data_IF_828982447561
#
_entry.id   IF_828982447561
#
_cell.length_a   1.000
_cell.length_b   1.000
_cell.length_c   1.000
_cell.angle_alpha   90.00
_cell.angle_beta   90.00
_cell.angle_gamma   90.00
#
_symmetry.space_group_name_H-M   'P 1'
#
loop_
_entity.id
_entity.type
_entity.pdbx_description
1 polymer ?
#
# COMPACT_ATOMS: atom_id res chain seq x y z
N UNK A 1 1.63 11.16 -11.85
CA UNK A 1 1.54 9.20 -11.07
C UNK A 1 0.39 8.75 -11.63
N UNK A 2 0.09 7.38 -12.15
CA UNK A 2 -0.88 7.17 -12.15
C UNK A 2 -1.34 5.83 -11.91
N UNK A 3 -2.21 5.26 -10.80
CA UNK A 3 -2.27 4.07 -10.50
C UNK A 3 -3.12 3.32 -11.17
N UNK A 4 -3.08 1.83 -11.48
CA UNK A 4 -2.85 0.69 -12.09
C UNK A 4 -3.83 -0.63 -11.07
N UNK A 5 -4.53 -0.89 -11.67
CA UNK A 5 -5.01 -1.91 -10.80
C UNK A 5 -5.69 -2.97 -11.51
N UNK A 6 -7.10 -3.20 -11.98
CA UNK A 6 -7.64 -4.44 -12.28
C UNK A 6 -7.10 -4.63 -14.06
N UNK A 7 -7.11 -3.39 -14.61
CA UNK A 7 -6.38 -3.51 -15.97
C UNK A 7 -4.65 -4.06 -15.85
N UNK A 8 -4.01 -3.98 -14.76
CA UNK A 8 -2.59 -4.18 -14.71
C UNK A 8 -2.78 -5.81 -14.35
N UNK A 9 -3.49 -6.21 -14.00
CA UNK A 9 -3.90 -7.56 -13.54
C UNK A 9 -4.51 -8.54 -14.52
N UNK A 10 -5.43 -7.61 -15.80
CA UNK A 10 -5.87 -7.97 -16.67
C UNK A 10 -4.77 -8.83 -17.81
N UNK A 11 -3.69 -7.26 -18.01
CA UNK A 11 -2.84 -7.19 -19.21
C UNK A 11 -1.37 -5.98 -18.32
N UNK A 12 -0.85 -7.41 -17.94
CA UNK A 12 0.67 -7.00 -16.95
C UNK A 12 1.43 -6.20 -17.97
N UNK A 13 1.68 -6.54 -19.38
CA UNK A 13 2.21 -5.61 -20.11
C UNK A 13 1.67 -3.89 -20.17
N UNK A 14 1.08 -4.17 -19.61
CA UNK A 14 0.58 -2.21 -19.70
C UNK A 14 1.22 -1.40 -18.70
N UNK A 15 2.29 -2.26 -18.00
CA UNK A 15 2.72 -1.80 -16.99
C UNK A 15 4.29 -1.04 -17.36
N UNK A 16 4.88 -2.31 -18.56
CA UNK A 16 5.59 -2.10 -19.33
C UNK A 16 5.60 -0.93 -20.05
N UNK A 17 4.69 -1.11 -21.23
CA UNK A 17 4.08 0.43 -21.75
C UNK A 17 4.21 1.72 -21.15
N UNK A 18 3.67 1.89 -19.71
CA UNK A 18 3.55 2.71 -19.12
C UNK A 18 5.16 3.21 -18.55
N UNK A 19 5.67 2.23 -18.15
CA UNK A 19 6.81 2.90 -17.32
C UNK A 19 8.28 3.10 -19.22
N UNK A 20 7.97 2.38 -20.00
CA UNK A 20 8.91 3.01 -21.27
C UNK A 20 8.73 4.40 -21.48
N UNK A 21 7.24 4.64 -21.67
CA UNK A 21 7.07 5.81 -22.15
C UNK A 21 7.09 7.31 -21.47
N UNK A 22 6.64 6.77 -20.05
CA UNK A 22 6.47 8.04 -19.19
C UNK A 22 7.76 7.83 -17.47
N UNK A 23 8.44 6.80 -17.71
CA UNK A 23 9.31 6.02 -16.63
C UNK A 23 8.84 5.49 -15.26
N UNK A 24 9.29 4.80 -14.79
CA UNK A 24 8.72 3.72 -13.93
C UNK A 24 8.06 4.75 -12.43
N UNK A 25 8.30 5.85 -12.21
CA UNK A 25 8.21 7.22 -11.30
C UNK A 25 6.92 7.45 -11.31
N UNK A 26 6.36 7.45 -12.41
CA UNK A 26 4.54 7.86 -13.12
C UNK A 26 3.50 6.13 -12.35
N UNK A 27 4.39 5.31 -12.51
CA UNK A 27 3.75 4.01 -12.75
C UNK A 27 3.21 3.58 -10.96
N UNK A 28 1.94 3.77 -10.31
CA UNK A 28 2.11 3.22 -9.19
C UNK A 28 1.19 2.00 -9.74
N UNK A 29 1.71 0.51 -9.39
CA UNK A 29 0.97 -0.61 -9.49
C UNK A 29 0.15 -0.85 -7.79
N UNK A 30 -1.15 -0.54 -7.91
CA UNK A 30 -2.37 -0.78 -6.60
C UNK A 30 -2.89 -1.97 -6.88
N UNK A 31 -2.85 -2.24 -5.43
CA UNK A 31 -2.98 -4.38 -5.61
C UNK A 31 -3.76 -3.99 -3.87
N UNK A 32 -5.12 -4.79 -4.08
CA UNK A 32 -5.87 -5.28 -3.10
C UNK A 32 -5.55 -6.11 -3.09
N UNK A 33 -5.02 -6.93 -1.62
CA UNK A 33 -4.68 -8.31 -1.24
C UNK A 33 -5.61 -8.59 0.04
N UNK A 34 -5.88 -9.72 -0.03
CA UNK A 34 -7.24 -10.28 1.02
C UNK A 34 -6.13 -11.51 1.05
N UNK A 35 -6.38 -11.60 2.69
CA UNK A 35 -5.39 -13.37 3.34
C UNK A 35 -6.10 -14.63 2.53
N UNK A 36 -5.21 -15.02 2.54
CA UNK A 36 -5.90 -16.50 2.00
C UNK A 36 -6.13 -17.28 3.37
N UNK A 37 -7.01 -17.59 3.53
CA UNK A 37 -7.96 -18.63 4.67
C UNK A 37 -7.66 -17.09 6.12
N UNK A 38 -7.79 -18.31 7.17
CA UNK A 38 -8.20 -17.14 8.18
C UNK A 38 -7.15 -17.71 9.77
N UNK A 39 -5.91 -18.51 8.88
CA UNK A 39 -4.76 -18.48 9.58
C UNK A 39 -3.52 -17.50 9.34
N UNK A 40 -2.64 -17.52 10.35
CA UNK A 40 -1.27 -16.89 9.65
C UNK A 40 -0.12 -18.13 9.15
N UNK A 41 0.30 -17.12 8.61
CA UNK A 41 1.33 -17.97 7.57
C UNK A 41 0.69 -18.55 6.21
N UNK A 42 -0.60 -18.56 5.86
CA UNK A 42 -0.81 -18.38 4.48
C UNK A 42 -1.18 -16.86 4.25
N UNK A 43 -0.85 -17.10 2.47
CA UNK A 43 -0.10 -15.74 2.34
C UNK A 43 -1.21 -15.00 2.02
N UNK A 44 -1.06 -13.89 0.65
CA UNK A 44 -2.19 -13.45 0.77
C UNK A 44 -2.19 -13.75 -1.01
N UNK A 45 -3.80 -13.24 -1.10
CA UNK A 45 -4.13 -13.01 -2.87
C UNK A 45 -4.44 -11.86 -3.91
N UNK A 46 -4.13 -11.37 -4.58
CA UNK A 46 -4.71 -10.67 -5.51
C UNK A 46 -6.15 -10.52 -5.74
N UNK A 47 -6.88 -9.29 -5.31
CA UNK A 47 -8.24 -9.53 -5.67
C UNK A 47 -8.58 -7.85 -6.52
N UNK A 48 -9.44 -7.76 -7.16
CA UNK A 48 -9.82 -6.99 -8.35
C UNK A 48 -11.42 -6.32 -7.90
N UNK A 49 -11.76 -5.35 -8.48
CA UNK A 49 -13.40 -5.28 -8.25
C UNK A 49 -13.61 -4.90 -7.46
N UNK A 50 -12.59 -3.88 -6.71
CA UNK A 50 -12.79 -3.56 -5.34
C UNK A 50 -12.49 -4.82 -4.43
N UNK A 51 -11.78 -5.58 -4.37
CA UNK A 51 -11.85 -6.93 -2.99
C UNK A 51 -13.29 -7.95 -3.43
N UNK A 52 -13.99 -7.80 -4.89
CA UNK A 52 -14.77 -9.13 -5.22
C UNK A 52 -14.68 -10.33 -5.66
N UNK A 53 -13.34 -9.85 -6.77
CA UNK A 53 -13.10 -11.10 -7.21
C UNK A 53 -11.25 -11.75 -6.89
N UNK A 54 -11.35 -12.75 -6.54
CA UNK A 54 -10.56 -13.34 -6.40
C UNK A 54 -9.63 -13.54 -8.15
N UNK A 55 -8.56 -13.66 -7.98
CA UNK A 55 -7.39 -13.70 -9.15
C UNK A 55 -6.59 -15.19 -9.39
N UNK A 56 -6.54 -15.63 -8.49
CA UNK A 56 -5.65 -16.75 -7.51
C UNK A 56 -4.22 -17.02 -7.86
N UNK A 57 -3.72 -15.33 -7.80
CA UNK A 57 -2.26 -14.97 -7.96
C UNK A 57 -2.03 -14.18 -6.38
N UNK A 58 -1.03 -14.64 -6.23
CA UNK A 58 -0.21 -14.41 -5.00
C UNK A 58 0.35 -12.82 -4.85
N UNK A 59 -0.15 -11.92 -3.85
CA UNK A 59 0.15 -10.75 -3.87
C UNK A 59 1.45 -10.32 -3.90
N UNK A 60 2.60 -10.90 -3.34
CA UNK A 60 3.86 -10.92 -3.11
C UNK A 60 5.22 -11.07 -4.52
N UNK A 61 3.87 -12.15 -5.27
CA UNK A 61 4.86 -12.74 -6.47
C UNK A 61 4.34 -11.37 -7.68
N UNK A 62 3.26 -10.60 -7.43
CA UNK A 62 2.73 -9.92 -7.96
C UNK A 62 3.44 -8.62 -7.92
N UNK A 63 3.65 -8.67 -6.58
CA UNK A 63 4.11 -7.05 -6.40
C UNK A 63 5.68 -6.87 -7.18
N UNK A 64 6.45 -8.09 -7.11
CA UNK A 64 7.59 -8.30 -7.91
C UNK A 64 7.75 -8.36 -9.13
N UNK A 65 6.59 -9.44 -9.62
CA UNK A 65 6.49 -9.03 -11.26
C UNK A 65 5.98 -7.45 -11.91
N UNK A 66 5.13 -7.10 -11.27
CA UNK A 66 4.98 -5.59 -11.24
C UNK A 66 5.90 -4.73 -11.16
N UNK A 67 6.96 -4.97 -10.57
CA UNK A 67 8.05 -4.18 -10.30
C UNK A 67 8.91 -4.12 -11.39
N UNK A 68 8.88 -5.73 -11.80
CA UNK A 68 10.11 -6.09 -13.02
C UNK A 68 9.29 -5.84 -14.19
N UNK A 69 8.28 -5.29 -14.19
CA UNK A 69 7.61 -4.44 -15.41
C UNK A 69 7.65 -3.08 -15.36
N UNK A 70 8.02 -2.70 -14.65
CA UNK A 70 8.24 -1.35 -14.47
C UNK A 70 7.58 -0.21 -13.49
N UNK A 71 6.52 -1.17 -12.19
CA UNK A 71 5.81 0.10 -11.73
C UNK A 71 7.27 0.41 -10.34
N UNK A 72 6.96 1.79 -10.44
CA UNK A 72 7.96 2.45 -9.91
C UNK A 72 7.58 2.85 -8.81
N UNK A 73 6.40 2.02 -8.11
CA UNK A 73 5.83 2.45 -6.76
C UNK A 73 4.56 1.38 -6.62
N UNK A 74 4.54 0.90 -4.74
CA UNK A 74 3.72 -0.29 -4.62
C UNK A 74 2.12 0.65 -3.82
N UNK A 75 0.91 0.90 -4.27
CA UNK A 75 -0.10 1.17 -3.42
C UNK A 75 -0.94 0.05 -2.83
N UNK A 76 -0.52 -0.32 -1.78
CA UNK A 76 -0.89 -1.81 -1.24
C UNK A 76 -1.90 -1.62 -0.21
N UNK A 77 -2.75 -2.33 -0.64
CA UNK A 77 -4.25 -2.27 0.11
C UNK A 77 -4.61 -3.63 0.87
N UNK A 78 -4.77 -3.54 2.32
CA UNK A 78 -5.49 -4.96 3.11
C UNK A 78 -7.20 -4.73 2.87
N UNK A 79 -7.19 -5.64 2.34
CA UNK A 79 -9.23 -5.93 2.05
C UNK A 79 -9.38 -5.91 3.33
N UNK A 80 -8.70 -7.30 4.37
CA UNK A 80 -9.19 -7.79 5.53
C UNK A 80 -9.55 -6.27 6.82
N UNK A 81 -8.37 -5.45 6.66
CA UNK A 81 -8.57 -4.41 7.24
C UNK A 81 -8.94 -2.88 7.13
N UNK A 82 -9.36 -2.83 6.21
CA UNK A 82 -9.67 -1.91 5.43
C UNK A 82 -10.92 -1.30 5.52
N UNK A 83 -11.16 0.13 5.79
CA UNK A 83 -12.34 0.53 7.07
C UNK A 83 -12.53 -0.10 8.15
N UNK A 84 -11.98 -0.78 8.88
CA UNK A 84 -11.76 -1.85 10.50
C UNK A 84 -11.17 -0.54 11.18
N UNK A 85 -10.91 0.14 10.91
CA UNK A 85 -9.64 1.24 11.73
C UNK A 85 -8.92 0.56 13.17
N UNK A 86 -8.60 -0.48 12.57
CA UNK A 86 -7.60 -1.58 13.73
C UNK A 86 -6.67 -1.17 13.69
N UNK A 87 -5.85 -1.10 12.60
CA UNK A 87 -4.37 -0.84 12.15
C UNK A 87 -4.32 -1.53 10.73
N UNK A 88 -3.11 -1.44 10.04
CA UNK A 88 -2.46 -1.91 8.87
C UNK A 88 -1.99 -3.57 9.00
N UNK A 89 -2.23 -3.96 7.92
CA UNK A 89 -1.86 -5.40 8.09
C UNK A 89 -0.56 -5.21 7.98
N UNK A 90 0.27 -5.05 8.97
CA UNK A 90 1.37 -5.44 9.13
C UNK A 90 2.79 -6.42 8.62
N UNK A 91 1.78 -7.82 9.00
CA UNK A 91 2.55 -9.23 8.46
C UNK A 91 2.86 -8.53 6.72
N UNK A 92 2.20 -8.59 5.69
CA UNK A 92 1.54 -8.01 4.47
C UNK A 92 2.84 -6.57 4.13
N UNK A 93 3.04 -5.66 4.97
CA UNK A 93 3.44 -4.55 5.14
C UNK A 93 4.91 -5.25 4.93
N UNK A 94 5.50 -5.31 6.09
CA UNK A 94 6.62 -6.18 6.12
C UNK A 94 7.32 -7.01 5.10
N UNK A 95 6.41 -8.17 4.45
CA UNK A 95 7.02 -8.90 3.71
C UNK A 95 6.71 -8.25 2.16
N UNK A 96 5.70 -7.71 1.78
CA UNK A 96 6.25 -6.49 1.01
C UNK A 96 7.11 -5.82 0.92
N UNK A 97 7.58 -4.86 1.70
CA UNK A 97 8.83 -4.11 1.54
C UNK A 97 10.22 -4.99 1.87
N UNK A 98 10.43 -6.27 2.48
CA UNK A 98 11.09 -6.67 2.06
C UNK A 98 11.53 -7.55 0.53
N UNK A 99 9.98 -7.94 -0.08
CA UNK A 99 9.99 -8.55 -1.53
C UNK A 99 10.97 -7.48 -2.58
N UNK A 100 10.71 -6.24 -2.49
CA UNK A 100 10.85 -5.38 -3.42
C UNK A 100 12.12 -3.80 -3.09
N UNK A 101 12.61 -3.98 -3.86
CA UNK A 101 13.40 -2.20 -3.37
C UNK A 101 12.60 -0.70 -3.54
N UNK A 102 11.22 -0.66 -4.55
CA UNK A 102 10.66 0.22 -4.74
C UNK A 102 9.65 0.72 -3.60
N UNK A 103 9.59 1.80 -3.65
CA UNK A 103 8.28 2.29 -2.19
C UNK A 103 6.99 1.83 -2.03
N UNK A 104 6.77 0.87 -0.83
CA UNK A 104 5.60 0.32 -0.68
C UNK A 104 4.79 1.65 0.14
N UNK A 105 3.49 2.04 -0.36
CA UNK A 105 2.89 2.68 0.79
C UNK A 105 1.33 1.77 1.10
N UNK A 106 1.68 1.67 2.25
CA UNK A 106 0.39 1.15 3.09
C UNK A 106 -0.62 1.78 3.04
N UNK A 107 -1.98 0.93 2.60
CA UNK A 107 -3.28 1.21 2.84
C UNK A 107 -4.34 0.13 3.60
N UNK A 108 -5.49 0.65 3.82
CA UNK A 108 -6.43 0.15 4.82
C UNK A 108 -6.06 0.11 5.90
N UNK A 109 -7.26 0.59 6.76
CA UNK A 109 -7.39 0.10 8.29
C UNK A 109 -6.63 1.43 9.36
N UNK A 110 -6.25 2.17 8.51
CA UNK A 110 -5.72 3.31 9.72
C UNK A 110 -6.70 4.14 10.54
N UNK A 111 -6.48 4.03 11.85
CA UNK A 111 -7.39 4.50 12.55
C UNK A 111 -6.56 5.36 13.46
N UNK A 112 -5.84 5.48 14.18
CA UNK A 112 -5.20 6.03 15.39
C UNK A 112 -3.57 6.67 14.72
N UNK A 113 -2.76 7.29 14.86
CA UNK A 113 -1.48 7.83 14.35
C UNK A 113 -0.68 6.72 14.93
N UNK A 114 -0.39 5.83 16.16
CA UNK A 114 0.17 4.81 16.73
C UNK A 114 0.11 3.73 15.36
N UNK A 115 -1.52 3.74 14.73
CA UNK A 115 -1.44 2.72 13.20
C UNK A 115 -0.53 3.01 12.23
N UNK A 116 -0.76 4.44 11.80
CA UNK A 116 0.87 5.40 10.92
C UNK A 116 2.03 4.75 11.19
N UNK A 117 2.23 4.96 12.58
CA UNK A 117 3.80 4.84 12.89
C UNK A 117 3.96 3.42 12.86
N UNK A 118 3.19 2.70 13.32
CA UNK A 118 4.01 0.85 12.72
C UNK A 118 3.91 0.57 11.49
N UNK A 119 2.90 1.31 10.67
CA UNK A 119 3.23 0.45 9.45
C UNK A 119 4.78 1.04 8.79
N UNK A 120 4.80 2.60 8.82
CA UNK A 120 6.26 2.96 8.67
C UNK A 120 7.75 1.90 9.46
N UNK A 121 7.46 1.49 10.72
CA UNK A 121 8.35 0.90 11.29
C UNK A 121 8.11 -0.42 10.60
N UNK A 122 7.43 -1.20 10.13
CA UNK A 122 7.10 -2.43 9.47
C UNK A 122 7.99 -1.99 8.08
N UNK A 123 8.61 -0.99 7.91
CA UNK A 123 8.94 -0.86 6.24
C UNK A 123 8.34 0.11 5.08
N UNK A 124 7.19 0.62 5.78
CA UNK A 124 6.17 0.90 4.61
C UNK A 124 6.88 2.53 4.24
N UNK A 125 7.08 2.79 3.14
CA UNK A 125 7.41 4.19 2.56
C UNK A 125 7.22 4.98 3.19
N UNK A 126 5.91 4.98 2.53
CA UNK A 126 4.36 6.02 2.96
C UNK A 126 3.41 5.77 3.57
N UNK A 127 2.57 6.12 4.02
CA UNK A 127 1.20 5.44 4.95
C UNK A 127 -0.05 6.28 3.92
N UNK A 128 -1.04 5.86 3.03
CA UNK A 128 -2.35 5.94 2.84
C UNK A 128 -3.22 6.07 4.01
N UNK A 129 -4.35 7.19 4.40
CA UNK A 129 -5.64 7.07 5.26
C UNK A 129 -6.26 8.12 4.96
N UNK A 130 -7.53 7.44 4.90
CA UNK A 130 -8.91 8.34 4.55
C UNK A 130 -9.81 8.37 5.88
N UNK A 131 -9.79 7.34 6.27
CA UNK A 131 -11.77 7.81 7.27
C UNK A 131 -11.20 8.74 8.02
N UNK A 132 -9.87 8.87 9.01
CA UNK A 132 -8.94 9.22 10.04
C UNK A 132 -9.37 11.30 9.65
N UNK A 133 -9.05 11.48 8.49
CA UNK A 133 -9.02 12.75 7.71
C UNK A 133 -10.67 13.46 7.76
N UNK A 134 -11.18 12.06 6.53
CA UNK A 134 -12.11 12.77 6.34
C UNK A 134 -13.59 12.88 7.42
N UNK A 135 -13.64 12.07 8.55
CA UNK A 135 -14.29 12.62 9.96
C UNK A 135 -13.71 13.33 10.79
N UNK A 136 -12.34 13.87 10.44
CA UNK A 136 -11.96 15.18 11.14
C UNK A 136 -11.92 14.96 12.20
N UNK A 137 -11.22 13.30 12.39
CA UNK A 137 -10.39 12.90 13.66
C UNK A 137 -9.15 13.51 14.14
N UNK A 138 -8.20 13.64 12.54
CA UNK A 138 -7.25 14.27 12.75
C UNK A 138 -6.99 14.93 11.64
N UNK A 139 -5.88 16.08 11.18
CA UNK A 139 -5.66 16.91 10.25
C UNK A 139 -4.51 16.08 9.95
N UNK A 140 -3.71 16.54 8.72
CA UNK A 140 -2.55 16.09 8.81
C UNK A 140 -1.46 16.65 9.17
N UNK A 141 -1.51 18.34 9.10
CA UNK A 141 -0.58 18.90 10.06
C UNK A 141 -0.26 18.20 11.90
N UNK A 142 -1.68 17.73 12.03
CA UNK A 142 -1.01 16.64 13.71
C UNK A 142 -0.84 15.35 13.66
N UNK A 143 -1.18 14.68 12.44
CA UNK A 143 -0.64 13.31 12.28
C UNK A 143 1.04 13.78 12.01
N UNK A 144 1.41 14.91 10.99
CA UNK A 144 3.16 15.10 10.88
C UNK A 144 3.71 15.79 12.33
N UNK A 145 3.09 16.51 13.02
CA UNK A 145 3.69 16.75 14.14
C UNK A 145 4.08 15.32 14.83
N UNK A 146 2.85 14.40 14.85
CA UNK A 146 2.73 13.34 16.23
C UNK A 146 4.17 12.04 15.31
N UNK A 147 3.74 12.40 14.29
CA UNK A 147 4.85 11.45 13.86
C UNK A 147 6.72 11.37 13.97
N UNK A 148 6.41 13.19 13.67
CA UNK A 148 8.17 14.04 14.28
C UNK A 148 8.23 13.51 15.50
N UNK A 149 7.00 13.71 16.78
CA UNK A 149 7.75 13.42 17.79
C UNK A 149 8.10 11.84 17.75
N UNK A 150 7.43 10.71 16.86
CA UNK A 150 7.87 9.41 17.15
C UNK A 150 9.45 9.49 16.41
N UNK A 151 10.23 10.10 16.14
CA UNK A 151 11.03 10.17 15.11
C UNK A 151 11.23 10.19 14.03
N UNK A 152 9.91 10.12 12.96
CA UNK A 152 9.99 9.68 11.58
C UNK A 152 10.15 11.18 11.22
N UNK A 153 11.24 11.25 9.83
CA UNK A 153 10.97 12.60 9.19
C UNK A 153 9.85 12.95 8.46
N UNK A 154 9.23 14.15 8.95
CA UNK A 154 8.49 14.80 8.17
C UNK A 154 8.54 16.01 7.54
N UNK A 155 7.97 16.18 6.49
CA UNK A 155 8.14 17.51 5.59
C UNK A 155 7.03 18.45 6.08
N UNK A 156 7.50 19.13 7.14
CA UNK A 156 7.25 20.62 7.91
C UNK A 156 6.92 21.54 7.01
N UNK A 157 5.38 22.35 6.37
CA UNK A 157 5.59 23.28 5.83
C UNK A 157 6.51 24.44 6.60
N UNK A 158 6.57 25.18 5.63
CA UNK A 158 7.53 26.41 6.42
C UNK A 158 6.68 27.44 6.81
N UNK A 159 7.25 28.05 8.05
CA UNK A 159 6.12 29.03 9.02
C UNK A 159 6.55 30.33 8.23
#
# INVERSE_FOLDING_TARGET
>A
KVAVNTAAVARPELLSELAERFGSQCVVLSIDARRRGDGPGEGWEVVTHGGRRATGWDALEWIERGVGLGAGEILLTSIDSDGMQGGYDLELVEAAAGAVEVPIIASGGAGTVDHLAQALSAGAAAVLAASIFHQGTYTVAEVKERLAELGFPMRREAA
#
